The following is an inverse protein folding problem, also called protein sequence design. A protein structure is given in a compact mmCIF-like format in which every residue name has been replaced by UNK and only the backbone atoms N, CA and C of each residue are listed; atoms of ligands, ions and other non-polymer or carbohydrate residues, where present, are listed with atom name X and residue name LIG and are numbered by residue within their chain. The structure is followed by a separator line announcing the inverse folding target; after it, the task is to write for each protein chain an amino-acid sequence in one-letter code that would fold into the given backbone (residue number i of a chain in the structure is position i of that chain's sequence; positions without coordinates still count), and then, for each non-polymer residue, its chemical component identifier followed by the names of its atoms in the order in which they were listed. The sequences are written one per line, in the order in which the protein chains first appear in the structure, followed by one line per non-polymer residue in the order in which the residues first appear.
data_IF_613551788488
#
_entry.id   IF_613551788488
#
_cell.length_a   1.000
_cell.length_b   1.000
_cell.length_c   1.000
_cell.angle_alpha   90.00
_cell.angle_beta   90.00
_cell.angle_gamma   90.00
#
_symmetry.space_group_name_H-M   'P 1'
#
loop_
_entity.id
_entity.type
_entity.pdbx_description
1 polymer ?
#
# COMPACT_ATOMS: atom_id res chain seq x y z
N UNK A 1 -16.55 -9.37 -1.64
CA UNK A 1 -16.53 -9.98 -2.82
C UNK A 1 -15.76 -9.17 -3.90
N UNK A 2 -15.31 -9.42 -5.52
CA UNK A 2 -15.15 -10.15 -6.10
C UNK A 2 -14.23 -11.10 -6.83
N UNK A 3 -14.95 -12.62 -6.53
CA UNK A 3 -14.43 -13.70 -7.70
C UNK A 3 -14.23 -12.78 -9.02
N UNK A 4 -13.26 -12.06 -9.45
CA UNK A 4 -13.09 -12.28 -11.20
C UNK A 4 -13.00 -13.84 -11.38
N UNK A 5 -14.08 -14.24 -12.35
CA UNK A 5 -13.64 -14.91 -13.10
C UNK A 5 -12.81 -14.88 -14.41
N UNK A 6 -11.62 -15.23 -14.33
CA UNK A 6 -10.53 -14.79 -15.24
C UNK A 6 -10.98 -15.92 -15.95
N UNK A 7 -11.63 -15.31 -17.19
CA UNK A 7 -11.35 -16.58 -18.38
C UNK A 7 -10.02 -16.48 -19.34
N UNK A 8 -9.18 -16.68 -18.79
CA UNK A 8 -7.60 -16.39 -19.65
C UNK A 8 -8.20 -16.99 -20.98
N UNK A 9 -7.20 -16.63 -21.99
CA UNK A 9 -7.51 -16.87 -23.11
C UNK A 9 -6.02 -18.24 -23.30
N UNK A 10 -6.66 -18.75 -24.32
CA UNK A 10 -5.89 -20.52 -24.26
C UNK A 10 -4.74 -20.20 -25.36
N UNK A 11 -5.07 -18.87 -26.49
CA UNK A 11 -3.88 -19.14 -27.81
C UNK A 11 -2.67 -18.13 -26.84
N UNK A 12 -1.44 -18.42 -27.46
CA UNK A 12 -0.08 -17.85 -27.08
C UNK A 12 -0.11 -16.18 -27.03
N UNK A 13 -0.75 -16.08 -28.63
CA UNK A 13 -0.65 -14.06 -28.95
C UNK A 13 -1.67 -13.55 -27.29
N UNK A 14 -2.91 -14.23 -27.25
CA UNK A 14 -3.67 -13.84 -25.81
C UNK A 14 -3.54 -13.52 -24.55
N UNK A 15 -2.61 -15.46 -24.70
CA UNK A 15 -1.55 -15.41 -23.31
C UNK A 15 -0.26 -14.16 -23.07
N UNK A 16 0.39 -14.15 -24.34
CA UNK A 16 1.39 -13.19 -23.95
C UNK A 16 0.84 -11.51 -23.65
N UNK A 17 -0.20 -11.32 -24.50
CA UNK A 17 -0.86 -9.90 -24.20
C UNK A 17 -1.21 -9.41 -22.76
N UNK A 18 -2.00 -10.31 -22.29
CA UNK A 18 -2.15 -10.88 -21.05
C UNK A 18 -1.48 -10.90 -19.82
N UNK A 19 -0.09 -11.29 -20.07
CA UNK A 19 1.07 -11.35 -19.38
C UNK A 19 1.65 -9.76 -19.23
N UNK A 20 2.13 -9.02 -20.50
CA UNK A 20 2.28 -7.88 -20.78
C UNK A 20 1.43 -6.53 -19.91
N UNK A 21 0.29 -6.75 -20.10
CA UNK A 21 -0.58 -5.76 -19.44
C UNK A 21 -1.01 -6.28 -18.19
N UNK A 22 -1.35 -7.03 -17.72
CA UNK A 22 -1.09 -7.71 -15.91
C UNK A 22 0.88 -7.05 -15.19
N UNK A 23 1.53 -7.05 -15.84
CA UNK A 23 2.54 -6.45 -15.40
C UNK A 23 2.62 -5.29 -15.83
N UNK A 24 2.24 -4.71 -16.76
CA UNK A 24 2.06 -2.95 -16.47
C UNK A 24 1.19 -2.54 -15.44
N UNK A 25 -0.12 -3.07 -15.45
CA UNK A 25 -0.58 -2.78 -14.37
C UNK A 25 -0.16 -2.91 -12.88
N UNK A 26 0.58 -4.15 -12.56
CA UNK A 26 1.18 -4.52 -11.68
C UNK A 26 1.87 -3.10 -11.07
N UNK A 27 3.18 -2.88 -12.10
CA UNK A 27 4.18 -2.08 -12.04
C UNK A 27 3.56 -0.76 -11.19
N UNK A 28 2.46 -0.29 -12.23
CA UNK A 28 1.71 1.57 -12.23
C UNK A 28 1.14 1.00 -10.64
N UNK A 29 0.28 0.17 -10.42
CA UNK A 29 -0.49 -0.16 -9.09
C UNK A 29 0.59 -0.15 -8.08
N UNK A 30 2.12 -0.41 -8.37
CA UNK A 30 2.96 -0.64 -7.10
C UNK A 30 3.54 0.98 -7.14
N UNK A 31 3.81 1.64 -7.88
CA UNK A 31 4.34 3.32 -7.86
C UNK A 31 3.22 3.61 -6.98
N UNK A 32 1.73 3.81 -7.32
CA UNK A 32 0.64 3.91 -6.57
C UNK A 32 0.82 3.81 -5.07
N UNK A 33 1.15 2.46 -4.83
CA UNK A 33 0.95 1.25 -3.61
C UNK A 33 2.04 2.37 -2.59
N UNK A 34 3.36 2.08 -3.42
CA UNK A 34 4.47 2.93 -2.59
C UNK A 34 4.60 4.75 -2.04
N UNK A 35 3.71 5.19 -3.48
CA UNK A 35 3.35 7.02 -3.30
C UNK A 35 2.30 7.20 -2.02
N UNK A 36 1.38 6.25 -2.01
CA UNK A 36 0.30 6.10 -0.78
C UNK A 36 1.05 5.58 0.67
N UNK A 37 1.94 4.89 0.42
CA UNK A 37 3.05 4.56 1.83
C UNK A 37 3.78 5.71 2.25
N UNK A 38 4.35 6.48 1.57
CA UNK A 38 4.89 7.22 1.60
C UNK A 38 4.31 8.76 2.02
N UNK A 39 3.10 9.48 1.21
CA UNK A 39 1.88 10.00 2.07
C UNK A 39 1.54 9.34 3.30
N UNK A 40 1.44 8.58 4.00
CA UNK A 40 0.68 8.12 5.04
C UNK A 40 1.80 8.02 6.13
N UNK A 41 2.94 8.29 5.74
CA UNK A 41 4.17 8.22 6.38
C UNK A 41 4.46 9.59 7.04
N UNK A 42 4.14 10.33 5.84
CA UNK A 42 4.36 12.13 5.96
C UNK A 42 3.15 12.61 7.35
N UNK A 43 1.92 12.00 6.76
CA UNK A 43 0.57 11.80 7.62
C UNK A 43 0.91 11.69 9.21
N UNK A 44 1.21 10.02 9.59
CA UNK A 44 1.82 9.96 10.75
C UNK A 44 2.52 10.68 11.50
N UNK A 45 3.91 11.48 10.92
CA UNK A 45 4.53 12.19 11.44
C UNK A 45 4.07 13.40 11.93
N UNK A 46 3.19 14.21 10.91
CA UNK A 46 2.38 15.63 11.28
C UNK A 46 1.15 14.34 12.36
N UNK A 47 0.68 13.56 13.10
CA UNK A 47 0.02 13.08 13.81
C UNK A 47 0.89 13.24 15.05
N UNK A 48 2.13 12.68 15.16
CA UNK A 48 2.81 12.55 16.41
C UNK A 48 3.66 13.95 16.83
N UNK A 49 4.17 14.55 16.00
CA UNK A 49 4.74 15.99 16.70
C UNK A 49 3.35 17.19 16.22
N UNK A 50 2.47 16.95 15.62
CA UNK A 50 1.31 18.01 15.89
C UNK A 50 1.36 18.53 17.56
N UNK A 51 1.39 19.74 17.76
CA UNK A 51 0.59 20.09 19.01
C UNK A 51 -0.56 20.93 18.77
N UNK A 52 -1.21 20.39 17.45
CA UNK A 52 -2.61 21.29 17.08
C UNK A 52 -3.75 20.65 17.93
N UNK A 53 -4.89 21.61 18.36
CA UNK A 53 -6.47 21.22 19.11
C UNK A 53 -6.54 19.77 18.50
N UNK A 54 -8.04 19.41 19.18
CA UNK A 54 -8.65 17.98 18.68
C UNK A 54 -9.54 18.27 17.04
N UNK A 55 -10.40 19.41 16.72
CA UNK A 55 -10.15 19.45 15.61
C UNK A 55 -9.72 19.58 14.35
N UNK A 56 -7.77 19.76 14.46
CA UNK A 56 -6.95 19.67 13.23
C UNK A 56 -6.85 17.77 13.30
N UNK A 57 -6.29 17.09 14.78
CA UNK A 57 -6.48 16.10 15.00
C UNK A 57 -7.10 15.29 14.02
N UNK A 58 -8.61 15.51 14.42
CA UNK A 58 -9.68 14.76 13.92
C UNK A 58 -9.71 15.01 12.05
N UNK A 59 -9.20 15.68 11.43
CA UNK A 59 -9.05 16.44 10.04
C UNK A 59 -8.00 14.75 9.64
N UNK A 60 -6.48 15.56 10.29
CA UNK A 60 -5.74 14.56 9.90
C UNK A 60 -6.14 12.74 9.97
N UNK A 61 -6.57 12.70 10.97
CA UNK A 61 -6.78 11.34 11.33
C UNK A 61 -8.12 11.00 10.49
N UNK A 62 -8.97 11.49 9.83
CA UNK A 62 -9.87 11.64 8.79
C UNK A 62 -8.74 11.07 7.35
N UNK A 63 -7.89 12.30 7.16
CA UNK A 63 -7.22 12.01 5.81
C UNK A 63 -6.33 10.87 5.99
N UNK A 64 -5.69 10.21 7.26
CA UNK A 64 -4.95 9.35 7.20
C UNK A 64 -5.95 7.69 7.27
N UNK A 65 -7.54 7.79 7.73
CA UNK A 65 -8.14 6.61 7.15
C UNK A 65 -8.43 6.54 5.71
N UNK A 66 -8.66 7.42 4.82
CA UNK A 66 -8.52 7.77 3.67
C UNK A 66 -7.90 7.08 2.80
N UNK A 67 -6.61 7.51 3.21
CA UNK A 67 -5.23 6.90 2.28
C UNK A 67 -5.42 5.48 2.92
N UNK A 68 -5.62 5.25 3.95
CA UNK A 68 -5.41 3.76 4.21
C UNK A 68 -5.76 2.69 3.76
N UNK A 69 -7.47 3.06 3.47
CA UNK A 69 -8.61 2.45 3.06
C UNK A 69 -7.77 2.43 1.23
N UNK A 70 -7.11 3.69 0.38
CA UNK A 70 -6.43 3.25 -0.45
C UNK A 70 -5.64 2.61 -0.59
N UNK A 71 -4.66 2.80 0.84
CA UNK A 71 -3.55 1.62 0.53
C UNK A 71 -3.87 -0.09 0.63
N UNK A 72 -5.13 -0.39 1.19
CA UNK A 72 -5.80 -1.49 1.09
C UNK A 72 -5.82 -1.96 -0.02
N UNK A 73 -6.94 -0.81 -0.52
CA UNK A 73 -7.27 -1.43 -2.04
C UNK A 73 -5.61 -1.76 -2.82
N UNK A 74 -4.93 -0.92 -2.97
CA UNK A 74 -3.76 -1.27 -4.40
C UNK A 74 -3.34 -2.13 -3.45
N UNK A 75 -3.22 -2.67 -2.22
CA UNK A 75 -2.22 -4.08 -1.81
C UNK A 75 -3.06 -5.33 -2.19
N UNK A 76 -4.30 -5.59 -2.10
CA UNK A 76 -5.42 -6.27 -2.82
C UNK A 76 -5.09 -6.24 -4.50
N UNK A 77 -5.07 -4.99 -5.30
CA UNK A 77 -4.82 -5.02 -6.76
C UNK A 77 -3.59 -5.67 -6.85
N UNK A 78 -2.40 -5.26 -6.28
CA UNK A 78 -1.08 -6.26 -6.38
C UNK A 78 -1.32 -7.73 -6.17
N UNK A 79 -2.30 -8.39 -5.18
CA UNK A 79 -2.74 -9.40 -5.43
C UNK A 79 -2.89 -10.54 -6.20
N UNK A 80 -4.05 -9.31 -7.20
CA UNK A 80 -4.86 -9.98 -8.18
C UNK A 80 -3.53 -9.69 -9.42
N UNK A 81 -3.22 -8.56 -9.91
CA UNK A 81 -1.95 -8.79 -11.05
C UNK A 81 -1.21 -9.80 -10.53
N UNK A 82 -0.52 -10.03 -9.80
CA UNK A 82 0.40 -11.31 -9.36
C UNK A 82 -0.02 -12.28 -9.66
N UNK A 83 -1.59 -12.58 -8.85
CA UNK A 83 -1.93 -14.34 -9.40
C UNK A 83 -2.02 -14.33 -10.91
N UNK A 84 -2.98 -12.86 -11.64
CA UNK A 84 -2.77 -13.31 -13.11
C UNK A 84 -1.56 -12.89 -13.69
N UNK A 85 -0.55 -12.93 -13.46
CA UNK A 85 0.76 -13.06 -14.26
C UNK A 85 1.07 -14.51 -13.63
N UNK A 86 1.36 -14.76 -12.70
CA UNK A 86 1.36 -16.21 -12.42
C UNK A 86 0.58 -17.88 -13.01
N UNK A 87 -0.82 -17.19 -12.89
CA UNK A 87 -1.90 -18.45 -13.72
C UNK A 87 -1.36 -18.16 -15.37
N UNK A 88 -1.04 -17.24 -15.59
CA UNK A 88 -0.77 -16.86 -17.14
C UNK A 88 0.37 -17.31 -17.45
N UNK A 89 1.54 -17.33 -16.51
CA UNK A 89 2.93 -17.96 -17.26
C UNK A 89 2.90 -19.45 -17.07
N UNK A 90 2.20 -19.85 -16.26
CA UNK A 90 1.98 -21.31 -15.65
C UNK A 90 1.54 -21.53 -17.08
N UNK A 91 0.17 -21.25 -17.74
CA UNK A 91 -0.51 -21.51 -18.74
C UNK A 91 0.06 -21.68 -20.01
N UNK A 92 0.78 -20.46 -19.92
CA UNK A 92 2.33 -21.02 -21.13
C UNK A 92 2.98 -22.09 -21.09
N UNK A 93 3.52 -22.41 -19.89
CA UNK A 93 4.27 -23.91 -19.87
C UNK A 93 3.24 -24.75 -19.78
N UNK A 94 2.52 -24.95 -19.32
CA UNK A 94 1.41 -26.20 -19.38
C UNK A 94 0.79 -26.42 -20.94
N UNK A 95 0.77 -25.59 -21.79
CA UNK A 95 0.60 -25.70 -22.97
C UNK A 95 1.30 -25.25 -24.08
N UNK A 96 2.94 -25.62 -23.78
CA UNK A 96 4.10 -25.89 -23.87
C UNK A 96 4.90 -24.66 -24.89
N UNK A 97 4.29 -23.38 -24.93
CA UNK A 97 4.69 -22.18 -25.42
C UNK A 97 5.88 -21.76 -25.09
N UNK A 98 6.07 -21.70 -23.51
CA UNK A 98 7.25 -21.84 -23.51
C UNK A 98 8.04 -22.65 -22.65
N UNK A 99 9.56 -22.75 -22.51
CA UNK A 99 10.15 -23.53 -21.44
C UNK A 99 9.85 -23.36 -20.38
N UNK A 100 10.71 -24.01 -19.25
CA UNK A 100 10.88 -23.89 -17.90
C UNK A 100 11.83 -22.73 -17.74
N UNK A 101 12.93 -22.45 -18.48
CA UNK A 101 13.70 -21.57 -18.10
C UNK A 101 13.33 -20.36 -18.77
N UNK A 102 12.97 -19.77 -19.87
CA UNK A 102 11.84 -18.93 -19.86
C UNK A 102 10.75 -18.35 -19.02
N UNK A 103 10.06 -19.35 -18.28
CA UNK A 103 9.55 -19.44 -16.82
C UNK A 103 10.10 -18.24 -16.01
N UNK A 104 11.45 -18.92 -15.64
CA UNK A 104 12.48 -18.20 -14.63
C UNK A 104 12.64 -16.86 -15.36
N UNK A 105 13.09 -16.74 -16.55
CA UNK A 105 13.32 -15.38 -16.88
C UNK A 105 12.27 -14.14 -16.71
N UNK A 106 11.18 -14.54 -17.28
CA UNK A 106 10.04 -13.97 -17.05
C UNK A 106 9.73 -13.37 -15.36
N UNK A 107 9.90 -13.92 -14.98
CA UNK A 107 9.44 -13.96 -13.25
C UNK A 107 11.30 -12.99 -12.62
N UNK A 108 11.57 -12.98 -13.20
CA UNK A 108 13.63 -12.37 -12.80
C UNK A 108 12.95 -11.15 -13.16
N UNK A 109 12.40 -11.06 -14.60
CA UNK A 109 12.09 -9.41 -15.21
C UNK A 109 11.18 -8.78 -14.32
N UNK A 110 9.75 -9.48 -13.85
CA UNK A 110 8.97 -9.14 -12.82
C UNK A 110 9.85 -8.16 -11.32
N UNK A 111 10.71 -8.98 -11.29
CA UNK A 111 11.78 -8.85 -9.65
C UNK A 111 12.14 -7.56 -10.37
N UNK A 112 12.98 -7.25 -11.23
CA UNK A 112 13.77 -6.31 -11.57
C UNK A 112 12.88 -4.73 -12.09
N UNK A 113 11.96 -5.02 -12.60
CA UNK A 113 10.25 -3.90 -12.97
C UNK A 113 10.24 -3.62 -11.50
N UNK A 114 9.99 -4.37 -10.91
CA UNK A 114 9.21 -3.66 -9.29
C UNK A 114 10.00 -3.11 -8.60
N UNK A 115 11.77 -3.73 -8.54
CA UNK A 115 12.85 -2.84 -8.11
C UNK A 115 13.22 -1.98 -8.91
N UNK A 116 13.31 -1.36 -9.52
CA UNK A 116 13.22 -0.31 -10.42
C UNK A 116 12.51 0.72 -9.95
N UNK A 117 11.13 0.44 -9.44
CA UNK A 117 9.91 1.60 -9.05
C UNK A 117 10.90 1.57 -7.29
N UNK A 118 11.07 0.37 -6.63
CA UNK A 118 11.66 0.90 -5.12
C UNK A 118 12.76 2.15 -5.80
N UNK A 119 13.80 1.32 -6.40
CA UNK A 119 15.33 2.09 -6.55
C UNK A 119 14.68 3.44 -6.79
N UNK A 120 13.70 3.92 -7.83
CA UNK A 120 13.34 5.49 -7.83
C UNK A 120 12.51 6.25 -6.83
N UNK A 121 11.73 4.99 -6.03
CA UNK A 121 10.86 5.89 -4.69
C UNK A 121 12.27 6.13 -3.37
N UNK A 122 13.60 5.52 -3.36
CA UNK A 122 14.74 5.51 -1.95
C UNK A 122 15.36 6.67 -3.00
N UNK A 123 15.67 7.01 -4.38
CA UNK A 123 16.51 8.40 -5.00
C UNK A 123 15.57 9.59 -4.83
N UNK A 124 13.98 9.30 -4.55
CA UNK A 124 13.28 10.52 -3.97
C UNK A 124 13.61 10.57 -2.78
N UNK A 125 13.61 9.58 -1.93
CA UNK A 125 13.96 10.17 -0.61
C UNK A 125 15.41 10.88 -0.18
N UNK A 126 16.49 10.26 -0.92
CA UNK A 126 17.89 10.49 -0.37
C UNK A 126 18.12 12.32 -1.10
N UNK A 127 17.30 12.13 -2.82
CA UNK A 127 16.99 13.28 -3.17
C UNK A 127 16.76 15.51 -2.33
N UNK A 128 15.65 14.66 -1.56
CA UNK A 128 15.31 15.29 -0.47
C UNK A 128 16.23 16.00 0.45
N UNK A 129 17.30 14.96 0.54
CA UNK A 129 17.83 14.98 1.95
C UNK A 129 19.40 16.02 1.59
N UNK A 130 19.55 16.65 -0.22
CA UNK A 130 20.79 16.72 -0.56
C UNK A 130 20.42 18.36 -0.86
N UNK A 131 19.52 18.93 -0.75
CA UNK A 131 19.09 20.31 -1.16
C UNK A 131 19.54 21.18 0.00
N UNK A 132 19.25 21.05 1.03
CA UNK A 132 19.25 21.96 2.49
C UNK A 132 20.21 22.07 3.39
N UNK A 133 22.08 21.50 2.46
CA UNK A 133 23.33 22.26 3.35
C UNK A 133 24.14 23.15 3.01
N UNK A 134 22.43 24.60 3.21
CA UNK A 134 23.25 25.98 3.39
C UNK A 134 22.51 26.76 4.18
N UNK A 135 21.57 26.22 5.15
CA UNK A 135 21.06 26.94 6.57
C UNK A 135 21.04 26.20 7.98
N UNK A 136 21.83 27.17 8.42
CA UNK A 136 22.15 26.27 9.87
C UNK A 136 21.37 26.48 11.19
N UNK A 137 20.13 25.58 10.72
CA UNK A 137 19.38 25.78 11.65
C UNK A 137 18.74 24.18 12.08
N UNK A 138 19.04 23.63 13.05
CA UNK A 138 18.68 22.57 12.95
C UNK A 138 16.72 22.23 12.88
N UNK A 139 16.56 21.42 12.30
CA UNK A 139 15.07 21.07 12.11
C UNK A 139 14.39 21.72 11.03
N UNK A 140 15.13 22.48 10.24
CA UNK A 140 14.30 22.69 8.64
C UNK A 140 13.07 21.61 8.20
N UNK A 141 12.00 21.92 9.23
CA UNK A 141 11.01 21.64 8.09
C UNK A 141 10.46 22.08 6.73
N UNK A 142 11.12 21.70 5.78
CA UNK A 142 11.25 21.76 4.71
C UNK A 142 9.63 22.24 4.02
N UNK A 143 9.06 23.02 3.74
CA UNK A 143 7.23 23.73 4.22
C UNK A 143 7.44 23.37 2.54
N UNK A 144 7.50 22.36 1.69
CA UNK A 144 7.37 22.82 0.15
C UNK A 144 5.49 23.01 -0.06
N UNK A 145 5.49 24.19 -0.03
CA UNK A 145 4.23 24.76 -0.40
C UNK A 145 3.80 23.84 -2.05
N UNK A 146 2.77 22.68 -2.33
CA UNK A 146 1.66 22.80 -3.27
C UNK A 146 0.59 23.60 -3.11
N UNK A 147 0.97 24.65 -3.79
CA UNK A 147 -0.39 25.57 -4.15
C UNK A 147 -1.75 24.73 -4.24
N UNK A 148 -3.16 24.45 -3.56
CA UNK A 148 -3.62 24.47 -3.34
C UNK A 148 -4.72 25.37 -2.29
N UNK A 149 -5.59 26.69 -2.69
CA UNK A 149 -5.65 27.90 -1.93
C UNK A 149 -6.76 27.39 -1.12
N UNK A 150 -6.63 26.77 0.18
CA UNK A 150 -6.95 26.35 1.54
C UNK A 150 -5.59 27.07 1.98
N UNK A 151 -6.33 27.60 3.17
CA UNK A 151 -5.59 27.87 4.35
C UNK A 151 -4.99 26.80 5.26
N UNK A 152 -4.53 25.79 5.00
CA UNK A 152 -4.66 24.64 5.71
C UNK A 152 -3.35 24.52 6.38
N UNK A 153 -3.41 25.13 7.93
CA UNK A 153 -2.18 25.14 8.92
C UNK A 153 -1.25 23.83 8.38
N UNK A 154 0.03 23.97 8.11
CA UNK A 154 1.38 23.20 8.80
C UNK A 154 0.99 22.14 8.10
N UNK A 155 1.01 21.50 6.21
CA UNK A 155 1.82 20.52 5.85
C UNK A 155 3.08 20.20 6.36
N UNK A 156 3.54 20.06 7.59
CA UNK A 156 5.34 19.60 8.19
C UNK A 156 5.14 18.58 6.97
N UNK A 157 6.25 18.75 5.79
CA UNK A 157 7.20 17.51 5.16
C UNK A 157 8.00 16.99 6.43
N UNK A 158 8.07 16.16 6.38
CA UNK A 158 8.93 15.32 6.91
C UNK A 158 9.99 14.40 6.41
N UNK A 159 11.78 14.57 6.26
CA UNK A 159 11.99 13.51 5.96
C UNK A 159 12.25 12.18 6.26
N UNK A 160 12.57 11.66 5.40
CA UNK A 160 12.27 10.21 5.97
C UNK A 160 13.48 9.49 6.53
N UNK A 161 14.57 10.12 6.57
CA UNK A 161 15.55 10.70 7.06
C UNK A 161 16.07 10.55 8.43
N UNK A 162 14.67 10.69 8.59
CA UNK A 162 14.84 11.72 10.35
C UNK A 162 15.47 9.83 10.81
N UNK A 163 14.01 8.47 10.21
CA UNK A 163 13.76 7.21 10.46
C UNK A 163 15.27 6.66 11.18
N UNK A 164 16.18 7.15 10.28
CA UNK A 164 17.71 6.57 10.10
C UNK A 164 18.68 7.07 11.50
N UNK A 165 18.08 8.02 11.96
CA UNK A 165 19.14 9.00 12.56
C UNK A 165 18.46 8.99 13.88
N UNK A 166 17.13 8.11 14.01
CA UNK A 166 15.99 8.35 15.19
C UNK A 166 15.32 6.66 14.94
N UNK A 167 15.75 5.42 15.10
CA UNK A 167 15.16 4.45 15.34
C UNK A 167 13.90 4.00 16.16
N UNK A 168 13.99 4.61 17.58
CA UNK A 168 12.77 5.15 18.42
C UNK A 168 11.89 5.44 17.75
N UNK A 169 11.99 6.68 16.69
CA UNK A 169 10.67 7.21 15.82
C UNK A 169 9.86 6.41 15.53
N UNK A 170 10.56 5.07 15.13
CA UNK A 170 9.52 4.01 14.07
C UNK A 170 9.08 3.60 14.44
N UNK A 171 9.63 3.11 15.97
CA UNK A 171 8.66 2.20 17.10
C UNK A 171 7.55 3.15 17.28
N UNK A 172 7.53 4.68 17.60
CA UNK A 172 6.43 5.47 17.72
C UNK A 172 5.20 5.72 16.48
N UNK A 173 5.83 5.84 15.40
CA UNK A 173 4.72 5.56 14.15
C UNK A 173 4.44 4.67 14.20
N UNK A 174 4.75 3.16 14.60
CA UNK A 174 4.34 2.01 14.41
C UNK A 174 3.34 1.66 15.50
N UNK A 175 3.44 2.57 16.79
CA UNK A 175 2.18 2.35 18.02
C UNK A 175 1.11 3.16 17.15
N UNK A 176 1.16 4.44 16.65
CA UNK A 176 0.54 5.30 16.79
C UNK A 176 -0.24 4.60 14.96
N UNK A 177 0.31 4.27 14.25
CA UNK A 177 -0.42 3.33 13.01
C UNK A 177 -1.06 2.25 13.41
N UNK A 178 -0.70 1.55 14.48
CA UNK A 178 -1.71 0.35 15.34
C UNK A 178 -2.99 0.73 15.57
N UNK A 179 -2.35 2.14 16.57
CA UNK A 179 -3.46 2.54 17.58
C UNK A 179 -4.89 3.33 16.61
N UNK A 180 -4.45 3.67 15.52
CA UNK A 180 -5.22 4.17 14.60
C UNK A 180 -5.96 3.12 13.47
N UNK A 181 -5.83 1.69 13.75
CA UNK A 181 -6.08 0.30 12.99
C UNK A 181 -6.71 -0.27 14.21
N UNK A 182 -6.58 -0.14 15.36
CA UNK A 182 -7.56 -0.93 16.37
C UNK A 182 -8.90 0.27 16.69
N UNK A 183 -8.63 1.59 16.59
CA UNK A 183 -9.39 2.34 16.31
C UNK A 183 -10.92 2.61 15.41
N UNK A 184 -10.14 2.47 14.45
CA UNK A 184 -10.91 2.80 13.34
C UNK A 184 -11.69 1.13 12.45
N UNK A 185 -10.33 0.05 12.66
CA UNK A 185 -11.00 -0.91 11.87
C UNK A 185 -10.83 -1.96 12.77
N UNK A 186 -10.58 -1.94 13.97
CA UNK A 186 -10.96 -3.25 14.86
C UNK A 186 -12.37 -3.04 15.51
N UNK A 187 -12.13 -1.78 16.66
CA UNK A 187 -13.46 -1.92 17.40
C UNK A 187 -14.17 -1.28 16.31
N UNK A 188 -14.49 -0.92 15.28
CA UNK A 188 -15.65 -0.74 14.17
C UNK A 188 -16.27 -2.01 13.98
N UNK A 189 -15.32 -2.72 13.44
CA UNK A 189 -15.89 -4.03 13.41
C UNK A 189 -16.78 -4.70 14.38
N UNK A 190 -16.70 -4.78 15.60
CA UNK A 190 -17.23 -5.25 16.73
C UNK A 190 -18.64 -4.52 17.07
N UNK A 191 -18.36 -3.33 17.24
CA UNK A 191 -19.43 -2.35 16.79
C UNK A 191 -20.59 -2.83 15.88
N UNK A 192 -20.20 -2.92 14.78
CA UNK A 192 -21.02 -3.62 13.53
C UNK A 192 -21.64 -5.24 13.79
N UNK A 193 -20.47 -5.92 14.24
CA UNK A 193 -20.89 -7.22 14.67
C UNK A 193 -21.89 -7.35 16.07
N UNK A 194 -22.56 -6.24 17.36
CA UNK A 194 -22.47 -6.46 17.51
C UNK A 194 -24.50 -5.73 17.11
N UNK A 195 -24.18 -4.34 17.03
CA UNK A 195 -25.35 -4.18 15.91
C UNK A 195 -26.40 -5.50 14.91
N UNK A 196 -25.74 -6.39 14.04
CA UNK A 196 -25.87 -7.38 13.37
C UNK A 196 -26.67 -8.61 14.03
N UNK A 197 -25.76 -8.75 15.55
CA UNK A 197 -26.36 -9.65 15.90
C UNK A 197 -27.70 -9.32 17.04
N UNK A 198 -27.67 -8.32 17.24
CA UNK A 198 -29.03 -7.97 17.30
C UNK A 198 -30.22 -7.29 16.81
N UNK A 199 -30.10 -7.94 15.74
CA UNK A 199 -30.88 -8.45 14.35
C UNK A 199 -30.79 -10.24 13.91
N UNK A 200 -30.47 -11.21 14.95
CA UNK A 200 -30.77 -12.54 14.63
C UNK A 200 -31.21 -13.42 15.58
N UNK A 201 -32.36 -13.35 16.09
CA UNK A 201 -32.78 -14.53 16.57
C UNK A 201 -33.61 -15.25 14.91
N UNK A 202 -32.23 -15.72 14.52
CA UNK A 202 -32.41 -17.42 14.02
C UNK A 202 -31.39 -18.33 13.72
N UNK A 203 -32.13 -19.50 14.50
CA UNK A 203 -31.10 -20.64 13.82
C UNK A 203 -30.70 -21.13 12.93
N UNK A 204 -29.38 -21.06 12.83
CA UNK A 204 -28.76 -22.11 11.60
C UNK A 204 -27.60 -22.41 11.57
N UNK A 205 -27.15 -24.11 11.63
CA UNK A 205 -25.75 -24.66 12.12
C UNK A 205 -25.15 -23.97 11.49
N UNK A 206 -23.52 -23.93 12.36
CA UNK A 206 -22.59 -24.49 11.74
C UNK A 206 -22.06 -24.78 10.59
N UNK A 207 -21.20 -24.06 9.67
CA UNK A 207 -20.10 -24.56 8.60
C UNK A 207 -18.91 -24.35 9.04
N UNK A 208 -17.60 -24.93 9.47
CA UNK A 208 -16.54 -24.41 9.90
C UNK A 208 -16.17 -24.25 8.27
N UNK A 209 -15.71 -23.53 7.37
CA UNK A 209 -14.66 -23.01 6.43
C UNK A 209 -13.23 -23.20 7.20
N UNK A 210 -12.49 -23.96 7.38
CA UNK A 210 -11.08 -23.68 7.72
C UNK A 210 -10.67 -23.56 6.35
N UNK A 211 -9.92 -21.68 6.31
CA UNK A 211 -9.21 -20.94 5.69
C UNK A 211 -7.82 -21.93 5.49
N UNK A 212 -7.25 -23.07 4.51
CA UNK A 212 -6.09 -23.13 4.42
C UNK A 212 -5.13 -21.84 4.21
N UNK A 213 -4.64 -21.62 5.33
CA UNK A 213 -3.28 -20.89 4.92
C UNK A 213 -2.34 -21.44 3.63
N UNK A 214 -2.31 -20.91 2.39
CA UNK A 214 -1.46 -21.06 1.46
C UNK A 214 -0.50 -20.13 1.62
N UNK A 215 1.20 -21.19 2.43
CA UNK A 215 2.54 -20.66 2.17
C UNK A 215 3.07 -19.99 0.51
N UNK A 216 3.56 -18.89 1.04
CA UNK A 216 4.86 -18.71 0.11
C UNK A 216 5.17 -17.60 1.46
#
# INVERSE_FOLDING_TARGET
MSNIQFNLCTTFPGLLQTYHESLYDLITTYDLYLSYKRRQMSLLFNLLFSSAELPSINKLESSWMVLQNSIMTKNQQLWVYRRILNETMTTMITLGYISKKQLFELNHCIVLELQQVEDKFEDLIESETKDDNTSNDRNVITTTTINDDNEDENDRCFELSLLDKQPELFRDILNLHNSLISKYYVVQRQNNSHKNNSNNNNTCSRSSIQRKCVYI
#
